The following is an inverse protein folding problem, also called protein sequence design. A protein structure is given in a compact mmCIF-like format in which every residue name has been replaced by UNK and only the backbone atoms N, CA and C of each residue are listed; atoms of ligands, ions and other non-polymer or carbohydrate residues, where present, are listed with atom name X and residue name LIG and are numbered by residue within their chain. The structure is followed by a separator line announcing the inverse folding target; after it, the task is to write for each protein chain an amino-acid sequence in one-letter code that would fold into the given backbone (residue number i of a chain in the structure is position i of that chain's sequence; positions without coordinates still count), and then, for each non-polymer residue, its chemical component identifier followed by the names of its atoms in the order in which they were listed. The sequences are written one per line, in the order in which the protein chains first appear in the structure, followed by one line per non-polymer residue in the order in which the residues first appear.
data_IF_816125139185
#
_entry.id   IF_816125139185
#
_cell.length_a   1.000
_cell.length_b   1.000
_cell.length_c   1.000
_cell.angle_alpha   90.00
_cell.angle_beta   90.00
_cell.angle_gamma   90.00
#
_symmetry.space_group_name_H-M   'P 1'
#
loop_
_entity.id
_entity.type
_entity.pdbx_description
1 polymer ?
#
# COMPACT_ATOMS: atom_id res chain seq x y z
N UNK A 1 2.99 18.63 -9.02
CA UNK A 1 2.97 17.20 -7.68
C UNK A 1 3.83 17.61 -6.60
N UNK A 2 3.63 17.16 -5.07
CA UNK A 2 4.65 16.68 -4.24
C UNK A 2 3.84 15.93 -3.34
N UNK A 3 5.80 15.11 -3.62
CA UNK A 3 5.99 13.85 -2.84
C UNK A 3 5.69 14.11 -1.34
N UNK A 4 5.38 12.82 -0.20
CA UNK A 4 5.72 13.14 0.40
C UNK A 4 7.32 12.55 0.95
N UNK A 5 8.03 13.21 0.68
CA UNK A 5 9.66 13.20 1.17
C UNK A 5 10.08 12.23 2.33
N UNK A 6 9.72 12.09 3.69
CA UNK A 6 9.62 11.31 4.26
C UNK A 6 9.53 9.96 3.82
N UNK A 7 8.17 9.56 3.66
CA UNK A 7 7.91 8.39 3.33
C UNK A 7 8.46 7.55 1.77
N UNK A 8 8.90 8.70 0.57
CA UNK A 8 9.84 8.12 -0.50
C UNK A 8 11.11 8.08 -0.40
N UNK A 9 11.58 8.78 0.29
CA UNK A 9 12.97 8.32 0.83
C UNK A 9 12.94 6.93 1.90
N UNK A 10 12.12 6.65 2.82
CA UNK A 10 12.12 4.98 3.49
C UNK A 10 12.08 4.24 2.27
N UNK A 11 11.15 4.58 1.14
CA UNK A 11 10.89 3.73 -0.24
C UNK A 11 11.92 3.36 -0.94
N UNK A 12 12.92 4.45 -0.99
CA UNK A 12 13.90 4.13 -1.96
C UNK A 12 14.85 3.69 -1.75
N UNK A 13 14.82 3.73 0.11
CA UNK A 13 16.30 3.01 1.03
C UNK A 13 16.01 1.52 1.17
N UNK A 14 14.37 1.39 1.36
CA UNK A 14 13.97 0.02 1.03
C UNK A 14 14.48 -1.09 -0.16
N UNK A 15 14.22 -0.09 -1.19
CA UNK A 15 14.73 -0.63 -2.59
C UNK A 15 16.06 -0.89 -2.33
N UNK A 16 17.01 -0.59 -1.54
CA UNK A 16 18.17 -0.55 -1.61
C UNK A 16 19.13 0.20 -2.41
N UNK A 17 18.25 1.40 -2.27
CA UNK A 17 18.87 2.44 -3.26
C UNK A 17 20.11 3.41 -2.46
N UNK A 18 21.45 3.90 -2.74
CA UNK A 18 21.66 4.69 -2.12
C UNK A 18 21.91 6.13 -2.44
N UNK A 19 20.50 6.48 -1.89
CA UNK A 19 20.20 7.73 -1.84
C UNK A 19 20.13 8.66 -0.09
N UNK A 20 21.00 10.02 -0.63
CA UNK A 20 21.09 11.08 0.27
C UNK A 20 19.90 11.88 1.01
N UNK A 21 19.07 11.84 -0.04
CA UNK A 21 17.81 12.62 0.19
C UNK A 21 16.93 12.58 -1.56
N UNK A 22 15.48 13.26 -1.36
CA UNK A 22 14.99 13.22 -2.37
C UNK A 22 13.83 14.51 -1.97
N UNK A 23 14.30 15.23 -2.97
CA UNK A 23 13.01 16.17 -2.93
C UNK A 23 11.35 16.18 -3.43
N UNK A 24 11.00 17.18 -3.37
CA UNK A 24 9.39 17.23 -3.39
C UNK A 24 9.08 17.16 -4.56
N UNK A 25 9.60 17.65 -5.73
CA UNK A 25 9.81 17.34 -7.08
C UNK A 25 10.16 15.71 -7.65
N UNK A 26 10.54 15.16 -6.96
CA UNK A 26 10.66 13.54 -7.15
C UNK A 26 11.85 13.48 -7.92
N UNK A 27 13.21 14.46 -8.03
CA UNK A 27 14.45 14.52 -8.08
C UNK A 27 14.75 13.90 -6.47
N UNK A 28 16.14 12.90 -6.61
CA UNK A 28 16.56 11.95 -6.02
C UNK A 28 17.92 12.52 -6.28
N UNK A 29 18.92 12.77 -4.88
CA UNK A 29 19.76 13.15 -4.70
C UNK A 29 20.89 12.02 -4.38
N UNK A 30 21.64 11.27 -4.76
CA UNK A 30 22.68 9.84 -4.56
C UNK A 30 23.86 10.38 -3.95
N UNK A 31 24.28 9.04 -2.89
CA UNK A 31 25.31 9.77 -1.98
C UNK A 31 26.57 9.23 -2.75
N UNK A 32 26.45 8.26 -4.06
CA UNK A 32 27.71 8.57 -5.08
C UNK A 32 27.15 8.55 -6.46
N UNK A 33 27.73 8.44 -7.40
CA UNK A 33 26.94 7.76 -8.88
C UNK A 33 26.79 6.92 -8.92
N UNK A 34 24.95 6.99 -8.81
CA UNK A 34 24.33 6.14 -9.35
C UNK A 34 24.58 4.87 -10.61
N UNK A 35 23.56 3.86 -10.57
CA UNK A 35 24.29 2.96 -11.91
C UNK A 35 23.08 3.25 -12.44
N UNK A 36 23.03 2.81 -13.38
CA UNK A 36 21.79 2.53 -14.55
C UNK A 36 20.72 2.12 -14.14
N UNK A 37 20.97 0.89 -13.48
CA UNK A 37 20.08 0.17 -12.96
C UNK A 37 19.11 0.85 -11.58
N UNK A 38 20.42 1.55 -10.76
CA UNK A 38 19.30 2.24 -9.74
C UNK A 38 18.58 3.46 -10.31
N UNK A 39 18.92 3.80 -11.39
CA UNK A 39 18.34 5.37 -12.21
C UNK A 39 16.94 4.45 -12.07
N UNK A 40 16.85 3.37 -12.97
CA UNK A 40 15.45 2.71 -13.66
C UNK A 40 14.72 2.18 -12.07
N UNK A 41 15.54 1.77 -10.44
CA UNK A 41 14.66 1.71 -9.72
C UNK A 41 14.35 2.46 -9.34
N UNK A 42 15.21 3.69 -9.30
CA UNK A 42 14.43 5.03 -8.47
C UNK A 42 12.99 5.19 -9.39
N UNK A 43 13.07 5.48 -10.69
CA UNK A 43 12.20 5.52 -11.33
C UNK A 43 10.88 5.40 -11.03
N UNK A 44 11.10 3.51 -10.94
CA UNK A 44 9.88 2.64 -10.76
C UNK A 44 9.12 2.98 -9.38
N UNK A 45 10.15 3.36 -8.16
CA UNK A 45 9.86 3.82 -6.88
C UNK A 45 8.95 4.95 -6.84
N UNK A 46 9.27 6.13 -8.28
CA UNK A 46 8.60 7.48 -7.71
C UNK A 46 7.14 7.34 -8.75
N UNK A 47 7.22 6.69 -9.67
CA UNK A 47 6.06 6.04 -10.36
C UNK A 47 4.82 5.41 -9.69
N UNK A 48 5.48 4.16 -8.67
CA UNK A 48 4.67 3.75 -7.84
C UNK A 48 4.32 4.55 -6.75
N UNK A 49 5.24 5.39 -5.87
CA UNK A 49 4.72 6.49 -5.27
C UNK A 49 3.62 7.53 -5.51
N UNK A 50 3.72 7.66 -6.49
CA UNK A 50 2.66 8.63 -7.19
C UNK A 50 1.53 9.06 -6.17
N UNK A 51 1.48 10.51 -5.73
CA UNK A 51 0.71 11.01 -4.68
C UNK A 51 -0.57 10.59 -5.00
N UNK A 52 -1.15 10.67 -6.33
CA UNK A 52 -1.99 10.69 -6.79
C UNK A 52 -3.15 9.72 -6.88
N UNK A 53 -2.31 8.58 -7.61
CA UNK A 53 -2.90 7.12 -7.19
C UNK A 53 -2.73 6.58 -5.63
N UNK A 54 -1.81 6.79 -4.66
CA UNK A 54 -1.99 6.48 -3.51
C UNK A 54 -3.09 6.77 -2.64
N UNK A 55 -3.14 8.63 -2.81
CA UNK A 55 -4.15 9.27 -2.47
C UNK A 55 -5.63 8.41 -2.43
N UNK A 56 -6.31 7.82 -3.94
CA UNK A 56 -6.77 7.79 -4.20
C UNK A 56 -7.34 5.87 -3.99
N UNK A 57 -6.14 4.92 -3.80
CA UNK A 57 -6.38 3.87 -3.20
C UNK A 57 -6.62 4.07 -1.15
N UNK A 58 -6.09 5.13 -1.06
CA UNK A 58 -6.73 5.55 0.30
C UNK A 58 -8.10 5.86 0.50
N UNK A 59 -8.98 6.72 -1.02
CA UNK A 59 -10.30 6.92 -0.55
C UNK A 59 -10.86 5.71 -0.91
N UNK A 60 -10.41 5.11 -1.51
CA UNK A 60 -11.74 3.65 -2.53
C UNK A 60 -11.53 2.77 -0.94
N UNK A 61 -9.78 2.37 -0.21
CA UNK A 61 -9.83 1.69 0.92
C UNK A 61 -11.03 2.46 2.01
N UNK A 62 -10.99 3.52 2.35
CA UNK A 62 -11.81 3.96 2.82
C UNK A 62 -13.37 3.93 2.80
N UNK A 63 -13.55 4.05 1.88
CA UNK A 63 -14.54 3.71 1.05
C UNK A 63 -15.32 2.56 1.31
N UNK A 64 -14.72 1.33 0.60
CA UNK A 64 -14.53 0.37 0.89
C UNK A 64 -14.89 -0.06 2.23
N UNK A 65 -14.08 -0.03 3.82
CA UNK A 65 -14.33 -0.43 5.08
C UNK A 65 -15.52 0.40 5.17
N UNK A 66 -15.89 1.43 4.87
CA UNK A 66 -16.99 2.38 5.34
C UNK A 66 -18.04 1.62 4.54
N UNK A 67 -18.38 1.01 3.38
CA UNK A 67 -19.61 -0.28 3.38
C UNK A 67 -19.33 -1.19 3.72
N UNK A 68 -18.21 -1.65 4.54
CA UNK A 68 -18.58 -3.13 5.07
C UNK A 68 -18.86 -3.20 6.06
N UNK A 69 -18.49 -1.80 7.09
CA UNK A 69 -19.04 -1.43 8.34
C UNK A 69 -20.85 -1.69 8.33
N UNK A 70 -21.24 -0.40 6.99
CA UNK A 70 -22.45 -0.36 6.84
C UNK A 70 -22.73 -1.65 6.89
N UNK A 71 -22.79 -2.31 5.69
CA UNK A 71 -23.63 -3.45 5.87
C UNK A 71 -23.48 -4.34 7.14
N UNK A 72 -22.39 -4.49 7.65
CA UNK A 72 -22.02 -5.17 9.10
C UNK A 72 -23.21 -4.72 10.10
N UNK A 73 -23.60 -3.40 10.26
CA UNK A 73 -24.43 -2.79 11.24
C UNK A 73 -25.76 -3.07 10.71
N UNK A 74 -26.20 -3.73 9.46
CA UNK A 74 -27.67 -4.10 9.17
C UNK A 74 -27.49 -4.95 8.90
N UNK A 75 -27.09 -5.85 9.16
CA UNK A 75 -26.95 -7.45 9.50
C UNK A 75 -27.63 -7.87 11.05
N UNK A 76 -28.55 -8.40 11.05
CA UNK A 76 -29.56 -9.43 12.47
C UNK A 76 -28.13 -10.00 12.81
N UNK A 77 -28.34 -10.68 14.25
CA UNK A 77 -27.63 -11.30 14.75
C UNK A 77 -27.02 -12.81 14.26
N UNK A 78 -28.40 -13.31 13.47
CA UNK A 78 -28.14 -14.80 12.79
C UNK A 78 -27.52 -14.45 11.62
N UNK A 79 -27.93 -13.57 10.73
CA UNK A 79 -26.91 -13.12 9.81
C UNK A 79 -25.12 -13.07 9.74
N UNK A 80 -24.71 -12.30 10.70
CA UNK A 80 -23.72 -12.24 11.31
C UNK A 80 -23.01 -13.22 11.55
N UNK A 81 -24.00 -14.55 12.20
CA UNK A 81 -23.33 -15.61 12.88
C UNK A 81 -22.84 -16.68 11.60
N UNK A 82 -23.78 -16.11 10.51
CA UNK A 82 -23.86 -17.09 9.38
C UNK A 82 -22.30 -16.67 8.30
N UNK A 83 -21.95 -14.91 8.42
CA UNK A 83 -20.61 -14.37 7.92
C UNK A 83 -19.54 -15.20 8.15
N UNK A 84 -19.72 -15.04 10.02
CA UNK A 84 -18.42 -15.65 10.81
C UNK A 84 -18.17 -16.58 10.49
N UNK A 85 -19.37 -17.97 10.59
CA UNK A 85 -19.01 -19.26 10.17
C UNK A 85 -18.38 -19.21 9.26
N UNK A 86 -18.69 -18.95 7.56
CA UNK A 86 -18.20 -18.82 6.20
C UNK A 86 -16.88 -18.08 6.23
N UNK A 87 -16.47 -17.43 7.17
CA UNK A 87 -15.37 -16.63 7.13
C UNK A 87 -14.34 -17.59 7.69
N UNK A 88 -14.51 -18.34 9.28
CA UNK A 88 -14.02 -18.79 9.56
C UNK A 88 -13.47 -20.40 8.67
N UNK A 89 -14.58 -21.35 8.12
CA UNK A 89 -14.16 -21.86 7.01
C UNK A 89 -13.53 -21.69 6.14
N UNK A 90 -13.09 -20.67 5.30
CA UNK A 90 -12.56 -19.77 4.66
C UNK A 90 -10.51 -19.84 5.15
N UNK A 91 -10.87 -19.18 5.83
CA UNK A 91 -9.84 -19.20 7.06
C UNK A 91 -8.71 -20.12 7.07
N UNK A 92 -9.59 -21.05 7.59
CA UNK A 92 -8.77 -22.90 8.20
C UNK A 92 -9.29 -23.93 7.51
N UNK A 93 -9.70 -23.14 6.37
CA UNK A 93 -10.00 -24.58 5.11
C UNK A 93 -8.58 -25.27 4.28
N UNK A 94 -8.08 -23.76 4.44
CA UNK A 94 -6.06 -24.37 4.24
C UNK A 94 -5.42 -25.10 5.38
N UNK A 95 -6.41 -25.76 6.46
CA UNK A 95 -5.32 -25.95 7.67
C UNK A 95 -6.47 -27.22 8.16
N UNK A 96 -7.38 -27.66 7.16
CA UNK A 96 -7.66 -29.38 7.49
C UNK A 96 -7.16 -30.03 6.00
N UNK A 97 -6.82 -29.25 5.32
CA UNK A 97 -6.57 -29.78 4.23
C UNK A 97 -5.12 -30.63 4.04
N UNK A 98 -3.88 -30.85 4.60
CA UNK A 98 -2.82 -31.48 5.39
C UNK A 98 -2.99 -32.04 6.00
#
# INVERSE_FOLDING_TARGET
MKFDVGLLIGELEAAGLPVEGCSSDGRVDWIGQPTAEQVATAERVLQAHEPGKREQARKDRAAWVKGVRARWASLTAAERQEVMLRLFERLFADELAA
#
